data_IF_586062630366
#
_entry.id   IF_586062630366
#
_cell.length_a   1.000
_cell.length_b   1.000
_cell.length_c   1.000
_cell.angle_alpha   90.00
_cell.angle_beta   90.00
_cell.angle_gamma   90.00
#
_symmetry.space_group_name_H-M   'P 1'
#
loop_
_entity.id
_entity.type
_entity.pdbx_description
1 polymer ?
#
# COMPACT_ATOMS: atom_id res chain seq x y z
N UNK A 1 -38.23 9.32 -16.09
CA UNK A 1 -37.12 9.46 -15.79
C UNK A 1 -36.85 7.61 -14.41
N UNK A 2 -35.91 7.26 -14.86
CA UNK A 2 -35.85 5.89 -14.27
C UNK A 2 -34.70 5.67 -13.27
N UNK A 3 -34.02 7.27 -13.73
CA UNK A 3 -32.58 7.04 -12.63
C UNK A 3 -32.81 7.42 -11.25
N UNK A 4 -33.70 7.65 -10.47
CA UNK A 4 -33.85 8.26 -9.14
C UNK A 4 -33.50 7.53 -7.95
N UNK A 5 -33.53 5.84 -8.59
CA UNK A 5 -33.27 4.74 -7.69
C UNK A 5 -31.65 4.53 -7.47
N UNK A 6 -30.97 4.34 -8.32
CA UNK A 6 -29.96 3.84 -8.64
C UNK A 6 -28.74 5.15 -8.13
N UNK A 7 -29.06 6.09 -8.26
CA UNK A 7 -28.26 7.19 -7.80
C UNK A 7 -28.36 7.55 -6.39
N UNK A 8 -29.78 7.17 -6.09
CA UNK A 8 -29.90 7.63 -4.58
C UNK A 8 -28.93 6.11 -4.01
N UNK A 9 -28.87 5.32 -4.40
CA UNK A 9 -28.09 4.22 -3.40
C UNK A 9 -26.79 3.85 -3.57
N UNK A 10 -26.20 4.36 -4.61
CA UNK A 10 -25.05 5.02 -4.71
C UNK A 10 -24.93 6.17 -3.84
N UNK A 11 -25.22 7.08 -3.55
CA UNK A 11 -24.83 8.23 -2.83
C UNK A 11 -24.85 7.64 -1.44
N UNK A 12 -25.96 6.84 -0.99
CA UNK A 12 -26.11 5.94 0.43
C UNK A 12 -24.94 4.82 0.64
N UNK A 13 -24.16 4.19 -0.60
CA UNK A 13 -23.26 3.31 -0.81
C UNK A 13 -21.55 3.81 -0.20
N UNK A 14 -21.68 5.26 -0.78
CA UNK A 14 -19.92 5.91 -0.59
C UNK A 14 -19.58 5.76 0.69
N UNK A 15 -20.38 5.98 1.71
CA UNK A 15 -20.48 6.31 2.93
C UNK A 15 -19.73 5.32 4.07
N UNK A 16 -20.83 4.17 3.35
CA UNK A 16 -20.62 2.82 4.20
C UNK A 16 -19.17 1.98 2.95
N UNK A 17 -19.01 2.60 2.10
CA UNK A 17 -17.73 1.57 1.54
C UNK A 17 -16.39 2.49 1.83
N UNK A 18 -16.59 3.69 2.56
CA UNK A 18 -15.63 4.76 3.24
C UNK A 18 -15.17 3.86 4.56
N UNK A 19 -16.26 3.39 4.94
CA UNK A 19 -16.32 3.02 6.79
C UNK A 19 -15.69 1.63 6.73
N UNK A 20 -15.61 1.04 5.42
CA UNK A 20 -15.44 -0.52 5.63
C UNK A 20 -14.31 -0.32 4.71
N UNK A 21 -14.03 0.66 4.39
CA UNK A 21 -12.05 0.74 3.49
C UNK A 21 -11.29 1.48 5.05
N UNK A 22 -11.70 2.02 5.85
CA UNK A 22 -11.16 2.75 6.87
C UNK A 22 -10.76 1.50 8.25
N UNK A 23 -11.72 1.17 8.78
CA UNK A 23 -11.88 -0.33 9.34
C UNK A 23 -10.96 -1.64 9.00
N UNK A 24 -10.65 -1.31 7.70
CA UNK A 24 -10.18 -2.46 6.99
C UNK A 24 -8.27 -2.10 7.04
N UNK A 25 -7.62 -1.00 7.40
CA UNK A 25 -6.50 -0.06 7.41
C UNK A 25 -5.97 -0.99 8.49
N UNK A 26 -4.81 -1.76 8.32
CA UNK A 26 -3.76 -2.61 9.43
C UNK A 26 -2.79 -1.60 9.85
N UNK A 27 -3.02 -0.81 11.48
CA UNK A 27 -1.52 -0.01 11.45
C UNK A 27 -0.75 -1.01 11.72
N UNK A 28 0.07 -1.19 11.59
CA UNK A 28 1.62 -2.41 11.89
C UNK A 28 2.56 -1.72 12.46
N UNK A 29 3.12 -0.47 12.45
CA UNK A 29 3.93 0.20 13.91
C UNK A 29 3.69 1.38 13.76
N UNK A 30 3.92 1.99 14.53
CA UNK A 30 3.45 3.81 14.73
C UNK A 30 4.70 4.05 16.42
N UNK A 31 5.79 4.81 15.91
CA UNK A 31 6.76 5.17 16.96
C UNK A 31 6.56 6.57 17.04
N UNK A 32 6.22 7.08 18.51
CA UNK A 32 6.48 8.06 18.75
C UNK A 32 5.11 8.79 18.50
N UNK A 33 4.16 8.01 18.78
CA UNK A 33 2.92 8.46 18.10
C UNK A 33 2.79 9.92 17.24
N UNK A 34 3.67 9.08 15.80
CA UNK A 34 3.65 9.88 14.48
C UNK A 34 2.10 10.17 14.09
N UNK A 35 2.00 8.56 13.94
CA UNK A 35 -0.07 9.39 13.79
C UNK A 35 -0.96 8.92 15.19
N UNK A 36 -1.88 10.05 14.71
CA UNK A 36 -2.44 10.40 13.38
C UNK A 36 -1.80 11.75 13.06
N UNK A 37 -1.66 12.20 11.99
CA UNK A 37 -0.65 14.17 11.95
C UNK A 37 -1.44 14.50 12.72
N UNK A 38 -0.98 14.97 12.90
CA UNK A 38 -1.17 16.77 13.56
C UNK A 38 -2.17 17.87 12.75
N UNK A 39 -3.41 18.70 13.05
CA UNK A 39 -3.18 19.98 12.42
C UNK A 39 -2.14 20.67 11.83
N UNK A 40 -2.14 20.58 10.32
CA UNK A 40 -1.26 21.83 9.96
C UNK A 40 -0.07 20.95 9.58
N UNK A 41 -0.08 19.48 9.83
CA UNK A 41 1.36 18.79 9.52
C UNK A 41 1.62 18.81 7.90
N UNK A 42 2.73 19.06 7.33
CA UNK A 42 3.28 19.33 5.97
C UNK A 42 3.48 17.91 5.79
N UNK A 43 2.76 17.45 4.55
CA UNK A 43 3.53 15.81 3.99
C UNK A 43 4.04 16.24 2.48
N UNK A 44 5.23 15.22 2.23
CA UNK A 44 5.59 14.81 1.15
C UNK A 44 5.10 13.87 0.64
N UNK A 45 4.50 13.43 -0.25
CA UNK A 45 4.21 11.96 -1.42
C UNK A 45 5.17 11.52 -1.88
N UNK A 46 5.77 10.47 -1.94
CA UNK A 46 6.62 9.83 -2.80
C UNK A 46 6.19 8.68 -3.17
N UNK A 47 6.25 8.29 -4.35
CA UNK A 47 5.68 7.09 -4.83
C UNK A 47 4.50 7.29 -6.10
N UNK A 48 4.53 6.74 -7.37
CA UNK A 48 3.83 7.06 -8.31
C UNK A 48 2.56 6.86 -7.83
N UNK A 49 2.31 5.92 -6.78
CA UNK A 49 0.55 5.21 -6.45
C UNK A 49 0.07 5.75 -5.55
N UNK A 50 0.44 6.89 -5.10
CA UNK A 50 -0.68 7.83 -4.65
C UNK A 50 -1.21 8.94 -5.40
N UNK A 51 -0.82 8.63 -7.15
CA UNK A 51 -2.14 9.18 -7.86
C UNK A 51 -2.65 7.60 -8.68
N UNK A 52 -1.45 7.00 -9.14
CA UNK A 52 -2.17 5.81 -9.27
C UNK A 52 -2.46 4.86 -8.69
N UNK A 53 -3.42 4.91 -7.87
CA UNK A 53 -4.05 4.54 -6.29
C UNK A 53 -4.67 2.79 -6.67
N UNK A 54 -4.03 2.00 -6.29
CA UNK A 54 -4.61 0.30 -6.70
C UNK A 54 -5.96 0.42 -5.49
N UNK A 55 -6.83 0.24 -6.23
CA UNK A 55 -8.42 0.67 -6.03
C UNK A 55 -9.16 -1.26 -5.64
N UNK A 56 -8.49 -1.93 -6.43
CA UNK A 56 -8.98 -3.47 -6.56
C UNK A 56 -7.73 -4.46 -7.56
N UNK A 57 -7.85 -5.59 -7.03
CA UNK A 57 -7.00 -6.25 -8.24
C UNK A 57 -7.58 -6.38 -9.81
N UNK A 58 -6.83 -7.00 -10.45
CA UNK A 58 -7.37 -6.71 -11.73
C UNK A 58 -8.40 -7.92 -12.51
N UNK A 59 -8.96 -8.36 -13.67
CA UNK A 59 -9.42 -9.29 -13.85
C UNK A 59 -11.35 -9.15 -13.67
N UNK A 60 -11.90 -10.19 -12.99
CA UNK A 60 -13.53 -9.82 -12.90
C UNK A 60 -13.79 -9.10 -12.04
N UNK A 61 -12.66 -8.95 -10.98
CA UNK A 61 -13.00 -7.99 -9.48
C UNK A 61 -12.73 -6.60 -9.95
N UNK A 62 -11.71 -6.34 -11.04
CA UNK A 62 -11.26 -5.14 -11.57
C UNK A 62 -12.42 -4.04 -12.37
N UNK A 63 -13.04 -5.41 -12.78
CA UNK A 63 -14.10 -4.58 -13.90
C UNK A 63 -15.11 -4.08 -13.60
N UNK A 64 -15.31 -3.08 -12.53
CA UNK A 64 -16.34 -2.58 -11.80
C UNK A 64 -16.65 -1.41 -12.56
N UNK A 65 -17.54 -0.72 -13.11
CA UNK A 65 -17.29 0.39 -13.74
C UNK A 65 -17.62 1.37 -12.78
N UNK A 66 -17.12 2.57 -12.11
CA UNK A 66 -17.25 3.52 -11.23
C UNK A 66 -17.65 4.75 -11.99
N UNK A 67 -18.55 5.76 -10.99
CA UNK A 67 -19.01 6.89 -11.68
C UNK A 67 -17.23 8.28 -11.60
N UNK A 68 -16.75 7.32 -10.48
CA UNK A 68 -15.39 7.95 -10.09
C UNK A 68 -14.78 7.22 -8.69
N UNK A 69 -13.27 7.38 -8.37
CA UNK A 69 -12.26 6.82 -8.16
C UNK A 69 -11.56 8.16 -7.06
N UNK A 70 -11.42 7.88 -6.03
CA UNK A 70 -10.42 8.91 -5.08
C UNK A 70 -8.99 8.14 -5.00
N UNK A 71 -8.23 8.42 -5.66
CA UNK A 71 -7.00 8.35 -5.58
C UNK A 71 -6.15 8.73 -3.64
N UNK A 72 -5.20 8.66 -3.37
CA UNK A 72 -4.77 8.60 -2.38
C UNK A 72 -4.42 10.03 -2.43
N UNK A 73 -3.64 10.66 -2.98
CA UNK A 73 -3.18 12.22 -3.14
C UNK A 73 -4.63 13.46 -3.25
N UNK A 74 -5.95 12.30 -4.40
CA UNK A 74 -7.30 13.31 -4.04
C UNK A 74 -7.41 13.22 -2.49
N UNK A 75 -7.61 12.23 -2.12
CA UNK A 75 -8.44 12.12 -0.43
C UNK A 75 -7.35 12.87 0.94
N UNK A 76 -5.97 13.14 0.62
CA UNK A 76 -5.14 14.01 1.53
C UNK A 76 -5.47 15.41 1.15
N UNK A 77 -5.86 15.65 0.28
CA UNK A 77 -5.43 17.49 -0.57
C UNK A 77 -7.27 17.75 -0.04
N UNK A 78 -7.96 16.65 0.07
CA UNK A 78 -9.41 16.83 0.31
C UNK A 78 -9.97 17.33 2.18
N UNK A 79 -8.88 16.96 3.10
CA UNK A 79 -8.80 16.61 3.93
C UNK A 79 -8.21 18.03 4.52
N UNK A 80 -8.90 18.81 5.48
CA UNK A 80 -8.63 20.02 5.90
C UNK A 80 -7.08 19.93 6.77
N UNK A 81 -7.01 18.39 7.48
CA UNK A 81 -5.69 18.89 8.62
C UNK A 81 -4.68 18.60 8.03
N UNK A 82 -4.54 18.22 6.70
CA UNK A 82 -3.36 17.62 5.87
C UNK A 82 -2.46 18.41 5.19
N UNK A 83 -1.69 19.32 5.16
CA UNK A 83 -1.12 20.01 3.96
C UNK A 83 -0.20 19.20 2.94
N UNK A 84 -0.26 19.06 1.87
CA UNK A 84 0.59 18.48 1.03
C UNK A 84 0.96 19.49 0.43
N UNK A 85 2.01 19.03 0.70
CA UNK A 85 3.71 19.23 -0.56
C UNK A 85 3.36 19.28 -2.43
N UNK A 86 2.49 19.84 -2.45
CA UNK A 86 2.41 20.60 -3.86
C UNK A 86 3.57 20.78 -4.95
N UNK A 87 4.61 20.98 -4.77
CA UNK A 87 6.12 21.16 -5.28
C UNK A 87 6.62 19.87 -5.68
N UNK A 88 6.30 18.58 -5.34
CA UNK A 88 6.53 17.33 -5.00
C UNK A 88 5.41 16.82 -5.98
N UNK A 89 3.81 17.22 -5.83
CA UNK A 89 3.19 16.80 -6.21
C UNK A 89 3.25 17.02 -7.86
N UNK A 90 3.63 18.41 -8.47
CA UNK A 90 3.89 18.67 -9.63
C UNK A 90 4.75 17.77 -10.25
N UNK A 91 6.14 17.69 -9.95
CA UNK A 91 6.66 17.12 -10.37
C UNK A 91 6.42 16.31 -10.69
N UNK A 92 5.80 14.81 -9.72
CA UNK A 92 5.00 13.59 -10.10
C UNK A 92 4.32 13.21 -10.99
N UNK A 93 3.58 14.67 -11.08
CA UNK A 93 2.10 14.71 -12.42
C UNK A 93 2.79 14.89 -13.12
N UNK A 94 3.79 16.07 -13.39
CA UNK A 94 4.33 16.26 -14.85
C UNK A 94 5.32 14.80 -15.43
N UNK A 95 6.10 13.96 -14.38
CA UNK A 95 6.49 12.63 -14.69
C UNK A 95 5.68 11.52 -15.22
N UNK A 96 4.96 11.29 -15.18
CA UNK A 96 3.12 11.26 -15.51
C UNK A 96 2.59 11.01 -16.43
N UNK A 97 2.82 12.30 -17.37
CA UNK A 97 2.41 12.92 -18.67
C UNK A 97 3.31 12.11 -19.65
N UNK A 98 4.66 11.69 -19.25
CA UNK A 98 5.76 10.91 -20.07
C UNK A 98 5.34 9.17 -19.92
N UNK A 99 4.95 8.84 -18.83
CA UNK A 99 5.15 7.44 -18.50
C UNK A 99 4.18 7.38 -17.82
N UNK A 100 2.64 6.95 -18.56
CA UNK A 100 1.65 7.22 -18.06
C UNK A 100 1.14 5.55 -17.54
N UNK A 101 -0.10 5.28 -17.07
CA UNK A 101 0.33 4.28 -16.45
C UNK A 101 -0.01 2.93 -17.32
N UNK A 102 0.52 1.58 -17.27
CA UNK A 102 0.90 0.72 -18.10
C UNK A 102 -0.59 -0.02 -17.76
N UNK A 103 -1.41 -0.24 -18.69
CA UNK A 103 -2.36 -1.47 -18.49
C UNK A 103 -2.51 -2.50 -19.15
N UNK A 104 -1.27 -2.78 -19.67
CA UNK A 104 -0.83 -3.81 -20.51
C UNK A 104 -1.64 -4.55 -22.16
N UNK A 105 -2.36 -2.86 -22.32
CA UNK A 105 -2.71 -2.77 -23.74
C UNK A 105 -3.99 -3.71 -23.27
N UNK A 106 -4.85 -3.20 -22.28
CA UNK A 106 -6.13 -4.38 -21.79
C UNK A 106 -6.50 -5.39 -22.19
N UNK A 107 -5.38 -6.46 -22.48
CA UNK A 107 -5.68 -7.74 -22.42
C UNK A 107 -5.82 -8.23 -21.01
N UNK A 108 -6.78 -9.39 -20.90
CA UNK A 108 -6.73 -10.57 -19.92
C UNK A 108 -5.45 -10.88 -19.15
N UNK A 109 -5.54 -10.02 -18.34
CA UNK A 109 -3.98 -10.83 -17.47
C UNK A 109 -2.79 -10.33 -18.09
N UNK A 110 -2.95 -9.07 -18.61
CA UNK A 110 -2.04 -8.44 -19.40
C UNK A 110 -1.19 -7.42 -18.77
N UNK A 111 -1.86 -6.21 -18.01
CA UNK A 111 -1.57 -5.40 -16.92
C UNK A 111 -0.42 -5.56 -15.82
N UNK A 112 0.18 -4.98 -15.65
CA UNK A 112 1.85 -5.61 -14.91
C UNK A 112 1.08 -5.17 -13.07
N UNK A 113 1.57 -6.20 -12.58
CA UNK A 113 0.88 -5.79 -11.40
C UNK A 113 1.91 -5.15 -10.41
N UNK A 114 2.65 -4.84 -11.02
CA UNK A 114 3.33 -2.82 -10.57
C UNK A 114 3.69 -2.08 -11.47
N UNK A 115 3.25 -0.59 -11.15
CA UNK A 115 3.67 0.25 -12.04
C UNK A 115 5.11 0.71 -11.83
N UNK A 116 6.24 1.27 -13.17
CA UNK A 116 7.62 1.89 -12.55
C UNK A 116 7.27 3.00 -12.17
N UNK A 117 7.94 3.02 -11.07
CA UNK A 117 8.44 4.21 -10.04
C UNK A 117 9.05 5.00 -10.81
N UNK A 118 8.91 6.29 -10.48
CA UNK A 118 9.82 7.56 -10.91
C UNK A 118 11.49 7.86 -10.27
N UNK A 119 12.27 7.40 -10.59
CA UNK A 119 13.75 7.57 -10.15
C UNK A 119 13.45 9.03 -9.40
N UNK A 120 14.24 9.09 -8.74
CA UNK A 120 14.28 10.28 -7.86
C UNK A 120 15.62 11.18 -7.82
N UNK A 121 15.89 12.56 -7.94
CA UNK A 121 17.58 13.03 -7.43
C UNK A 121 17.83 13.01 -5.93
N UNK A 122 18.65 13.14 -5.17
CA UNK A 122 18.65 13.72 -4.34
C UNK A 122 18.23 15.20 -4.10
N UNK A 123 18.48 15.92 -4.65
CA UNK A 123 18.06 17.01 -4.40
C UNK A 123 16.61 17.65 -4.23
N UNK A 124 15.87 16.54 -4.89
CA UNK A 124 14.47 16.78 -5.00
C UNK A 124 14.37 16.02 -3.78
N UNK A 125 14.59 15.39 -3.10
CA UNK A 125 14.49 14.81 -1.72
C UNK A 125 14.84 15.53 -0.68
N UNK A 126 15.96 16.25 -1.10
CA UNK A 126 16.22 17.54 -0.09
C UNK A 126 15.41 17.99 0.49
N UNK A 127 15.04 19.27 -0.79
CA UNK A 127 14.05 20.06 -0.95
C UNK A 127 12.36 19.85 -0.49
N UNK A 128 12.26 18.61 -0.84
CA UNK A 128 11.28 18.25 0.00
C UNK A 128 11.13 18.15 1.47
N UNK A 129 12.36 17.02 2.01
CA UNK A 129 12.70 17.44 3.36
C UNK A 129 12.39 18.62 4.35
N UNK A 130 13.33 19.40 3.12
CA UNK A 130 12.53 21.03 4.19
C UNK A 130 11.77 21.57 3.83
N UNK A 131 10.51 21.22 3.28
CA UNK A 131 9.53 21.67 3.07
C UNK A 131 8.48 20.96 4.02
N UNK A 132 8.40 19.73 4.31
CA UNK A 132 7.44 18.84 4.96
C UNK A 132 8.16 18.09 6.40
N UNK A 133 7.05 18.03 7.08
CA UNK A 133 7.38 17.75 8.62
C UNK A 133 7.48 15.86 8.40
N UNK A 134 6.81 15.44 7.52
CA UNK A 134 6.66 13.87 7.26
C UNK A 134 6.32 13.64 5.60
N UNK A 135 7.66 12.60 5.81
CA UNK A 135 7.56 11.87 4.42
C UNK A 135 6.33 10.31 4.30
N UNK A 136 5.51 10.60 3.31
CA UNK A 136 4.53 9.53 3.39
C UNK A 136 5.00 8.36 1.75
N UNK A 137 5.78 7.16 2.13
CA UNK A 137 6.11 6.79 0.88
C UNK A 137 4.79 5.36 0.41
N UNK A 138 4.38 5.44 -0.85
CA UNK A 138 3.21 4.33 -1.11
C UNK A 138 4.21 3.71 -2.05
N UNK A 139 3.56 2.34 -1.57
CA UNK A 139 4.22 1.10 -2.67
C UNK A 139 2.67 0.37 -2.75
N UNK A 140 2.57 0.52 -4.45
CA UNK A 140 1.48 -0.16 -5.03
C UNK A 140 1.44 -1.55 -5.50
N UNK A 141 0.88 -2.36 -5.43
CA UNK A 141 0.70 -4.07 -5.98
C UNK A 141 -0.37 -4.37 -5.98
N UNK A 142 -0.39 -4.71 -7.34
CA UNK A 142 -1.98 -5.36 -7.78
C UNK A 142 -1.95 -6.84 -8.04
N UNK A 143 -2.71 -7.39 -8.14
CA UNK A 143 -2.82 -8.97 -8.49
C UNK A 143 -4.33 -9.26 -9.15
N UNK A 144 -4.20 -10.68 -9.84
CA UNK A 144 -5.47 -11.16 -10.36
C UNK A 144 -5.38 -12.43 -10.54
N UNK A 145 -6.61 -12.76 -11.42
CA UNK A 145 -6.75 -14.22 -11.97
C UNK A 145 -5.26 -14.66 -13.13
N UNK A 146 -5.52 -16.18 -13.39
CA UNK A 146 -4.76 -16.48 -14.46
C UNK A 146 -3.24 -16.34 -13.83
N UNK A 147 -2.73 -15.38 -13.54
CA UNK A 147 -1.21 -15.32 -12.72
C UNK A 147 -1.18 -15.68 -11.06
N UNK A 148 -0.08 -16.18 -10.87
CA UNK A 148 0.20 -16.60 -9.47
C UNK A 148 1.87 -14.95 -8.72
N UNK A 149 1.79 -14.92 -7.87
CA UNK A 149 2.73 -13.78 -7.43
C UNK A 149 3.54 -14.69 -7.65
N UNK A 150 5.13 -13.35 -7.97
CA UNK A 150 6.14 -14.42 -7.69
C UNK A 150 6.87 -14.10 -6.79
N UNK A 151 8.28 -14.38 -5.72
CA UNK A 151 9.28 -13.98 -4.82
C UNK A 151 10.49 -13.11 -6.13
N UNK A 152 9.87 -12.05 -6.61
CA UNK A 152 10.56 -11.67 -7.37
C UNK A 152 10.63 -10.04 -7.21
N UNK A 153 11.48 -9.23 -7.70
CA UNK A 153 11.52 -7.74 -7.79
C UNK A 153 10.22 -7.15 -8.75
N UNK A 154 9.36 -6.30 -8.03
CA UNK A 154 7.58 -5.64 -8.37
C UNK A 154 7.23 -6.73 -8.17
N UNK A 155 6.82 -7.59 -7.75
CA UNK A 155 5.66 -8.72 -7.12
C UNK A 155 5.79 -9.19 -5.43
N UNK A 156 6.15 -10.17 -5.27
CA UNK A 156 6.55 -9.62 -3.25
C UNK A 156 7.33 -8.89 -2.97
N UNK A 157 8.42 -8.63 -3.95
CA UNK A 157 9.65 -7.92 -3.72
C UNK A 157 9.61 -6.31 -3.98
N UNK A 158 9.62 -5.43 -3.45
CA UNK A 158 10.52 -4.35 -3.60
C UNK A 158 10.83 -4.28 -4.96
N UNK A 159 10.72 -3.27 -6.27
CA UNK A 159 11.72 -3.25 -6.99
C UNK A 159 13.03 -2.59 -6.62
N UNK A 160 14.08 -2.49 -7.55
CA UNK A 160 15.53 -1.41 -7.09
C UNK A 160 14.81 -0.56 -6.93
N UNK A 161 14.17 -0.14 -7.69
CA UNK A 161 13.79 1.78 -7.74
C UNK A 161 12.73 2.18 -6.22
N UNK A 162 12.24 1.52 -5.92
CA UNK A 162 11.13 1.20 -4.97
C UNK A 162 12.50 1.55 -3.62
N UNK A 163 13.18 0.51 -3.31
CA UNK A 163 14.27 0.02 -2.04
C UNK A 163 15.28 1.59 -2.10
N UNK A 164 15.51 1.60 -3.24
CA UNK A 164 16.33 3.05 -3.43
C UNK A 164 15.64 4.31 -3.05
N UNK A 165 14.53 4.41 -3.50
CA UNK A 165 13.51 5.54 -2.95
C UNK A 165 13.65 5.39 -1.77
N UNK A 166 12.97 4.54 -1.24
CA UNK A 166 12.94 4.44 0.52
C UNK A 166 14.59 4.36 1.20
N UNK A 167 15.66 4.35 0.71
CA UNK A 167 16.70 4.12 1.57
C UNK A 167 17.36 5.84 1.17
N UNK A 168 16.47 6.43 0.46
CA UNK A 168 16.99 7.86 0.19
C UNK A 168 16.00 8.88 0.70
N UNK A 169 14.43 8.39 0.73
CA UNK A 169 14.21 9.16 1.91
C UNK A 169 14.42 9.15 3.31
N UNK A 170 14.49 7.85 3.72
CA UNK A 170 14.98 7.73 5.31
C UNK A 170 16.20 8.25 5.31
N UNK A 171 17.36 8.70 4.46
CA UNK A 171 18.30 9.53 4.75
C UNK A 171 17.90 10.59 4.89
N UNK A 172 16.98 11.35 4.09
CA UNK A 172 16.81 12.34 4.32
C UNK A 172 15.58 13.15 5.05
N UNK A 173 14.51 12.24 5.38
CA UNK A 173 13.77 12.72 6.58
C UNK A 173 13.75 12.05 7.90
N UNK A 174 13.73 12.21 8.83
CA UNK A 174 13.42 11.84 10.32
C UNK A 174 12.10 11.10 10.93
N UNK A 175 11.09 11.75 9.85
CA UNK A 175 9.61 10.73 9.59
C UNK A 175 9.22 10.45 8.75
N UNK A 176 9.11 9.06 8.15
CA UNK A 176 8.92 8.30 7.50
C UNK A 176 7.70 7.63 7.68
N UNK A 177 6.53 8.10 6.51
CA UNK A 177 4.96 6.62 6.98
C UNK A 177 5.18 5.99 5.65
N UNK A 178 5.29 5.09 5.33
CA UNK A 178 5.25 4.05 4.86
C UNK A 178 3.88 3.20 4.38
N UNK A 179 2.62 3.18 3.19
CA UNK A 179 1.83 3.11 3.15
C UNK A 179 1.78 1.62 2.08
N UNK A 180 1.45 0.66 2.08
CA UNK A 180 1.45 -0.28 1.46
C UNK A 180 -0.26 -0.21 0.79
N UNK A 181 -0.13 0.05 -0.37
CA UNK A 181 -1.38 0.13 -1.33
C UNK A 181 -1.40 -1.30 -2.23
N UNK A 182 -1.85 -2.48 -1.76
CA UNK A 182 -1.48 -3.75 -2.18
C UNK A 182 -2.52 -4.65 -2.09
N UNK A 183 -2.80 -5.41 -3.05
CA UNK A 183 -3.74 -6.31 -3.34
C UNK A 183 -3.73 -7.69 -1.60
N UNK A 184 -2.28 -8.08 -1.44
CA UNK A 184 -1.92 -9.41 -0.63
C UNK A 184 -0.56 -8.78 0.43
N UNK A 185 -0.52 -9.43 0.66
CA UNK A 185 0.73 -9.66 1.85
C UNK A 185 2.18 -9.87 0.51
N UNK A 186 3.28 -8.94 0.95
CA UNK A 186 4.29 -8.65 0.20
C UNK A 186 5.54 -8.93 0.93
N UNK A 187 6.48 -8.66 1.02
CA UNK A 187 8.28 -8.67 1.25
C UNK A 187 7.98 -7.80 2.09
N UNK A 188 8.25 -7.77 3.73
CA UNK A 188 8.45 -6.96 4.62
C UNK A 188 9.81 -6.35 5.24
N UNK A 189 11.46 -7.88 4.76
CA UNK A 189 12.26 -7.50 4.93
C UNK A 189 13.05 -6.55 4.74
N UNK A 190 12.74 -5.54 4.06
CA UNK A 190 13.00 -4.26 3.14
C UNK A 190 13.08 -3.46 4.33
N UNK A 191 12.35 -3.58 5.74
CA UNK A 191 12.73 -2.44 6.87
C UNK A 191 14.30 -3.03 7.52
N UNK A 192 14.57 -3.61 7.09
CA UNK A 192 15.99 -4.12 7.78
C UNK A 192 17.19 -3.91 6.83
N UNK A 193 16.73 -3.82 5.59
CA UNK A 193 17.31 -3.28 4.67
C UNK A 193 17.81 -1.88 4.37
N UNK A 194 17.18 -1.04 4.42
CA UNK A 194 16.49 0.64 4.45
C UNK A 194 18.06 1.27 4.98
N UNK A 195 18.57 2.15 4.63
CA UNK A 195 19.97 3.11 5.37
C UNK A 195 19.63 3.24 6.61
N UNK A 196 18.51 3.93 7.22
CA UNK A 196 18.17 4.66 8.17
C UNK A 196 16.80 3.98 8.70
N UNK A 197 16.50 2.74 9.09
CA UNK A 197 15.45 2.38 9.21
C UNK A 197 14.64 2.97 10.65
N UNK A 198 15.48 3.23 11.88
CA UNK A 198 15.13 4.29 12.52
C UNK A 198 14.03 5.52 12.18
N UNK A 199 14.19 6.48 11.04
CA UNK A 199 13.50 7.30 10.60
C UNK A 199 12.14 6.55 10.11
N UNK A 200 11.84 5.50 9.74
CA UNK A 200 10.42 4.83 9.76
C UNK A 200 9.51 4.92 10.58
N UNK A 201 8.11 6.21 10.86
CA UNK A 201 8.02 5.98 12.28
C UNK A 201 6.69 5.14 12.54
N UNK A 202 6.14 5.29 11.22
CA UNK A 202 4.95 4.14 10.82
C UNK A 202 5.05 3.20 9.69
N UNK A 203 3.82 2.83 9.33
CA UNK A 203 3.65 1.44 8.32
C UNK A 203 2.27 1.00 8.36
N UNK A 204 1.73 1.05 7.26
CA UNK A 204 0.26 0.42 7.42
C UNK A 204 -0.21 -0.12 6.27
N UNK A 205 -0.62 -1.17 6.10
CA UNK A 205 -1.56 -1.55 4.82
C UNK A 205 -2.93 -0.78 4.62
N UNK A 206 -3.17 -0.39 3.87
CA UNK A 206 -3.76 0.01 3.39
C UNK A 206 -5.21 -0.46 2.26
N UNK A 207 -4.51 -1.21 1.62
CA UNK A 207 -4.72 -2.88 1.07
C UNK A 207 -5.61 -1.84 -0.62
N UNK A 208 -6.09 -2.32 -1.32
CA UNK A 208 -7.07 -2.09 -2.43
C UNK A 208 -8.53 -1.59 -1.80
N UNK A 209 -8.88 -0.56 -1.29
CA UNK A 209 -9.57 -0.25 -0.88
C UNK A 209 -11.11 0.47 -1.58
N UNK A 210 -11.30 0.22 -3.01
CA UNK A 210 -11.99 0.42 -3.71
C UNK A 210 -11.91 2.19 -4.16
N UNK A 211 -13.36 2.65 -4.49
CA UNK A 211 -13.61 3.97 -5.28
C UNK A 211 -13.41 4.90 -3.93
N UNK A 212 -13.84 4.53 -2.45
CA UNK A 212 -13.20 5.78 -1.62
C UNK A 212 -12.33 5.44 -0.92
N UNK A 213 -11.13 4.35 -1.15
CA UNK A 213 -9.96 4.52 -0.50
C UNK A 213 -9.29 5.42 -0.03
N UNK A 214 -8.70 6.06 -1.32
CA UNK A 214 -8.43 8.30 -1.09
C UNK A 214 -8.70 8.19 0.36
N UNK A 215 -9.81 8.87 0.28
CA UNK A 215 -10.85 9.51 1.32
C UNK A 215 -10.56 8.77 2.81
N UNK A 216 -10.81 7.48 3.17
CA UNK A 216 -10.40 6.84 4.06
C UNK A 216 -9.00 6.73 4.76
N UNK A 217 -8.00 6.64 3.87
CA UNK A 217 -6.83 6.63 3.93
C UNK A 217 -6.48 8.10 4.72
N UNK A 218 -7.34 9.45 3.90
CA UNK A 218 -7.42 9.97 4.67
C UNK A 218 -7.67 10.47 6.23
N UNK A 219 -9.06 9.73 6.54
CA UNK A 219 -9.86 9.72 7.71
C UNK A 219 -8.64 8.95 8.88
N UNK A 220 -7.92 7.93 8.69
CA UNK A 220 -7.22 7.29 9.65
C UNK A 220 -5.92 7.96 9.71
N UNK A 221 -5.26 8.57 8.41
CA UNK A 221 -4.17 9.30 9.01
C UNK A 221 -4.19 10.62 9.57
N UNK A 222 -5.10 11.57 9.36
CA UNK A 222 -5.61 12.74 10.53
C UNK A 222 -6.47 12.01 11.64
N UNK A 223 -6.76 11.20 11.91
CA UNK A 223 -7.42 10.47 13.52
C UNK A 223 -8.81 10.81 13.29
N UNK A 224 -8.90 11.46 12.34
CA UNK A 224 -10.75 11.17 11.98
C UNK A 224 -11.42 9.88 12.65
N UNK A 225 -10.64 9.09 12.54
CA UNK A 225 -11.37 7.66 12.44
C UNK A 225 -9.66 7.09 12.73
N UNK A 226 -9.79 5.81 13.69
CA UNK A 226 -8.85 5.28 14.49
C UNK A 226 -8.44 3.99 13.66
N UNK A 227 -7.37 3.61 13.26
CA UNK A 227 -7.17 2.13 12.53
C UNK A 227 -7.59 1.30 13.91
N UNK A 228 -8.39 -0.21 12.76
CA UNK A 228 -8.62 -0.90 13.96
C UNK A 228 -9.12 -1.93 12.96
N UNK A 229 -8.31 -2.42 11.93
CA UNK A 229 -7.90 -3.27 11.13
C UNK A 229 -6.92 -4.67 11.79
N UNK A 230 -7.32 -5.45 11.65
CA UNK A 230 -5.95 -6.57 12.00
C UNK A 230 -5.55 -7.51 10.80
N UNK A 231 -4.29 -7.72 10.85
CA UNK A 231 -3.87 -8.98 9.92
C UNK A 231 -5.02 -10.36 9.60
N UNK A 232 -5.49 -10.28 8.46
CA UNK A 232 -6.00 -11.64 8.55
C UNK A 232 -4.85 -13.13 8.22
N UNK A 233 -4.02 -12.35 7.52
CA UNK A 233 -2.85 -13.49 7.33
C UNK A 233 -1.45 -13.54 8.74
N UNK A 234 -0.66 -14.02 8.28
CA UNK A 234 0.66 -14.26 9.36
C UNK A 234 1.62 -13.83 8.03
N UNK A 235 2.20 -12.58 8.84
CA UNK A 235 3.70 -12.22 8.07
C UNK A 235 4.91 -12.84 8.16
N UNK A 236 5.32 -13.68 7.04
CA UNK A 236 6.38 -14.20 7.88
C UNK A 236 7.86 -13.64 7.10
N UNK A 237 9.17 -13.82 7.73
CA UNK A 237 10.40 -13.12 7.62
C UNK A 237 10.60 -13.49 6.46
N UNK A 238 10.80 -14.87 5.69
CA UNK A 238 11.14 -15.45 4.47
C UNK A 238 9.79 -15.75 3.85
N UNK A 239 9.57 -16.11 2.34
CA UNK A 239 8.75 -16.60 1.74
C UNK A 239 8.67 -18.29 1.75
N UNK A 240 10.29 -19.13 2.14
CA UNK A 240 10.34 -19.78 1.91
C UNK A 240 9.88 -20.67 3.73
N UNK A 241 9.26 -19.66 4.78
CA UNK A 241 9.26 -20.06 5.67
C UNK A 241 7.78 -20.83 6.19
N UNK A 242 6.52 -20.01 4.51
CA UNK A 242 5.82 -20.72 4.96
C UNK A 242 5.59 -22.22 4.90
N UNK A 243 4.65 -22.78 5.54
CA UNK A 243 4.48 -24.32 5.42
C UNK A 243 4.45 -25.10 4.07
N UNK A 244 3.26 -24.06 3.11
CA UNK A 244 3.02 -24.47 1.81
C UNK A 244 3.98 -24.32 0.83
N UNK A 245 5.18 -23.47 0.95
CA UNK A 245 5.89 -23.10 0.08
C UNK A 245 6.36 -24.27 -0.80
N UNK A 246 6.81 -25.43 -0.27
CA UNK A 246 7.42 -26.38 -0.72
C UNK A 246 7.06 -27.39 -1.82
N UNK A 247 5.25 -27.09 -1.25
CA UNK A 247 4.54 -27.64 -2.38
C UNK A 247 3.12 -26.62 -3.34
N UNK A 248 3.77 -25.35 -2.91
CA UNK A 248 3.00 -24.35 -4.09
C UNK A 248 3.50 -24.26 -5.86
N UNK A 249 2.45 -24.17 -6.41
CA UNK A 249 2.87 -23.56 -7.78
C UNK A 249 3.59 -24.34 -8.76
N UNK A 250 2.81 -25.96 -8.00
CA UNK A 250 3.44 -27.06 -9.27
C UNK A 250 1.88 -26.87 -10.45
N UNK A 251 2.36 -26.79 -11.69
CA UNK A 251 1.14 -26.90 -13.09
C UNK A 251 0.51 -28.07 -12.98
N UNK A 252 0.90 -29.39 -12.44
CA UNK A 252 -0.12 -30.66 -12.57
C UNK A 252 -0.63 -31.08 -11.23
N UNK A 253 0.31 -30.88 -10.01
CA UNK A 253 -0.29 -30.97 -8.68
C UNK A 253 0.31 -30.55 -7.79
N UNK A 254 -0.38 -30.14 -6.53
CA UNK A 254 0.04 -29.77 -5.29
C UNK A 254 -0.44 -30.94 -4.40
N UNK A 255 0.72 -30.99 -3.41
CA UNK A 255 0.45 -31.95 -2.20
C UNK A 255 0.35 -30.94 -1.15
N UNK A 256 -0.87 -31.18 -0.40
CA UNK A 256 -0.79 -30.15 0.75
C UNK A 256 -0.25 -31.05 2.22
N UNK A 257 0.43 -30.81 2.11
CA UNK A 257 2.19 -31.92 3.04
C UNK A 257 1.57 -30.98 4.49
N UNK A 258 1.61 -29.59 4.38
CA UNK A 258 1.28 -29.04 6.00
C UNK A 258 0.03 -29.30 6.56
N UNK A 259 -0.98 -29.83 5.68
CA UNK A 259 -2.12 -30.63 6.12
C UNK A 259 -3.12 -29.30 7.17
N UNK A 260 -3.54 -29.60 8.66
CA UNK A 260 -4.15 -28.63 9.31
C UNK A 260 -3.19 -26.98 10.12
N UNK A 261 -1.76 -27.74 9.33
CA UNK A 261 -0.62 -26.58 9.79
C UNK A 261 -0.66 -25.53 8.93
N UNK A 262 -1.71 -24.60 8.10
CA UNK A 262 -1.55 -23.77 7.17
C UNK A 262 -1.44 -22.42 8.50
N UNK A 263 -0.76 -21.20 7.50
CA UNK A 263 -0.93 -20.02 8.18
C UNK A 263 -0.37 -20.05 10.08
N UNK A 264 -0.67 -19.31 10.87
CA UNK A 264 -0.77 -19.11 12.37
C UNK A 264 -1.13 -20.08 13.09
N UNK A 265 -1.08 -21.29 12.17
CA UNK A 265 -1.29 -22.57 12.87
C UNK A 265 0.15 -23.61 12.83
N UNK A 266 0.64 -23.25 11.67
CA UNK A 266 2.12 -23.96 11.68
C UNK A 266 3.31 -22.86 12.76
N UNK A 267 2.90 -21.58 12.11
CA UNK A 267 3.66 -20.67 13.26
C UNK A 267 3.56 -21.24 14.80
N UNK A 268 2.32 -20.83 15.18
CA UNK A 268 2.31 -20.66 16.19
C UNK A 268 2.84 -22.27 16.99
N UNK A 269 3.21 -23.09 16.37
CA UNK A 269 2.49 -24.44 16.94
C UNK A 269 4.35 -25.12 16.65
N UNK A 270 4.76 -24.84 15.78
CA UNK A 270 6.26 -25.15 15.31
C UNK A 270 7.61 -24.07 15.32
N UNK A 271 6.90 -23.00 14.72
CA UNK A 271 8.00 -21.93 14.30
C UNK A 271 7.67 -20.32 14.22
N UNK A 272 7.40 -19.95 15.43
CA UNK A 272 6.73 -18.77 15.85
C UNK A 272 7.79 -17.73 15.57
N UNK A 273 9.22 -18.08 15.87
CA UNK A 273 10.54 -16.90 15.34
C UNK A 273 10.49 -16.31 14.12
N UNK A 274 9.51 -17.29 13.19
CA UNK A 274 9.93 -17.03 11.74
C UNK A 274 8.82 -15.94 11.24
N UNK A 275 7.94 -15.44 11.85
CA UNK A 275 6.84 -14.25 11.97
C UNK A 275 7.52 -13.25 11.94
N UNK A 276 7.65 -12.24 11.19
CA UNK A 276 8.17 -10.82 11.01
C UNK A 276 7.93 -10.22 12.56
N UNK A 277 8.82 -10.38 13.67
CA UNK A 277 8.20 -9.57 14.89
C UNK A 277 8.74 -8.33 15.02
N UNK A 278 9.21 -7.64 14.04
CA UNK A 278 9.34 -6.03 14.14
C UNK A 278 7.51 -5.60 14.14
N UNK A 279 6.75 -6.33 13.55
CA UNK A 279 4.92 -6.04 13.32
C UNK A 279 4.40 -6.38 14.99
N UNK A 280 4.99 -7.40 15.47
CA UNK A 280 4.20 -7.71 16.66
C UNK A 280 4.07 -6.97 17.55
N UNK A 281 4.97 -5.81 18.08
CA UNK A 281 5.38 -4.60 19.29
C UNK A 281 4.21 -3.32 19.24
N UNK A 282 2.97 -3.60 18.67
CA UNK A 282 1.79 -2.58 18.38
C UNK A 282 0.05 -2.85 19.03
#
# INVERSE_FOLDING_TARGET
>A
MPFTNIELARQALAPVSRQAAAEGIVLLENIDNTLPLHTGSRVSLFGRCQIDTVRSGTGSGGAVNVPYSVNALEGLNSHPSIEVNQELVSIYQNWLEQHPFDDGGGGWAAEPWFQQEMPLDIETIERASQQSDHALVFIGRTAGEDQDNADEAGSYRLTDIEHQMLCQVCEQFSSVIVILNVTNIVDMSWMDTVTKPESIKAVLYSWAAGIEGGHALADVLSGDLSPSGKLADTIAYELSDYPSHANFGNKDKNLYQEDIYLGYRYFATFKPEAVATRLEKV
#
